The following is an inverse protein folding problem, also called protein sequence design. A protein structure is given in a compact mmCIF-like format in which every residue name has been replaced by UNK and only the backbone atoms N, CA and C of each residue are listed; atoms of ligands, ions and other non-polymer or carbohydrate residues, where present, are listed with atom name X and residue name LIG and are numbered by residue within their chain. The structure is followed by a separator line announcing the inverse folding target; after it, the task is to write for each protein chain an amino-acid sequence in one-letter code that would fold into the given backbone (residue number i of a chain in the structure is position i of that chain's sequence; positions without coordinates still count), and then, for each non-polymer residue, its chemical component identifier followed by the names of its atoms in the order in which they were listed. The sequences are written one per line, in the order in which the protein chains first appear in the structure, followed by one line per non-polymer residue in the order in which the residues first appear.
data_IF_570502106662
#
_entry.id   IF_570502106662
#
_cell.length_a   1.000
_cell.length_b   1.000
_cell.length_c   1.000
_cell.angle_alpha   90.00
_cell.angle_beta   90.00
_cell.angle_gamma   90.00
#
_symmetry.space_group_name_H-M   'P 1'
#
loop_
_entity.id
_entity.type
_entity.pdbx_description
1 polymer ?
#
# COMPACT_ATOMS: atom_id res chain seq x y z
N UNK A 1 18.68 -7.81 -10.54
CA UNK A 1 19.15 -8.18 -8.54
C UNK A 1 17.62 -7.10 -8.43
N UNK A 2 17.99 -5.66 -8.47
CA UNK A 2 16.70 -4.40 -7.96
C UNK A 2 15.51 -5.51 -8.58
N UNK A 3 15.00 -5.32 -8.95
CA UNK A 3 13.40 -6.02 -9.60
C UNK A 3 13.13 -7.34 -8.95
N UNK A 4 14.15 -8.09 -8.47
CA UNK A 4 13.35 -9.53 -7.99
C UNK A 4 13.52 -9.18 -6.31
N UNK A 5 14.20 -8.20 -5.89
CA UNK A 5 13.81 -7.73 -4.61
C UNK A 5 13.18 -6.74 -4.18
N UNK A 6 12.38 -5.92 -5.22
CA UNK A 6 11.16 -5.11 -5.44
C UNK A 6 10.40 -6.22 -4.91
N UNK A 7 9.87 -7.25 -5.91
CA UNK A 7 8.73 -8.05 -6.04
C UNK A 7 8.79 -8.97 -4.78
N UNK A 8 9.98 -9.33 -3.95
CA UNK A 8 9.71 -9.55 -2.63
C UNK A 8 9.62 -8.76 -1.54
N UNK A 9 9.82 -7.52 -1.83
CA UNK A 9 9.47 -6.81 -0.46
C UNK A 9 7.56 -6.10 -0.75
N UNK A 10 7.70 -6.10 -2.26
CA UNK A 10 5.82 -6.23 -2.39
C UNK A 10 4.72 -7.33 -2.13
N UNK A 11 5.45 -8.39 -2.61
CA UNK A 11 4.90 -9.91 -1.81
C UNK A 11 4.98 -10.12 -0.83
N UNK A 12 5.96 -9.61 0.49
CA UNK A 12 6.04 -10.25 1.90
C UNK A 12 5.01 -9.00 2.06
N UNK A 13 4.88 -7.24 1.87
CA UNK A 13 3.79 -6.43 1.95
C UNK A 13 2.52 -6.74 1.75
N UNK A 14 2.41 -7.06 0.59
CA UNK A 14 0.70 -7.90 0.45
C UNK A 14 -0.02 -9.08 1.55
N UNK A 15 1.27 -10.05 1.72
CA UNK A 15 1.24 -11.32 2.72
C UNK A 15 0.45 -10.36 3.50
N UNK A 16 1.04 -9.45 4.24
CA UNK A 16 0.99 -8.84 5.48
C UNK A 16 -0.02 -8.17 5.24
N UNK A 17 -0.80 -7.62 4.70
CA UNK A 17 -1.90 -6.98 4.04
C UNK A 17 -3.34 -7.38 3.90
N UNK A 18 -3.12 -9.33 3.72
CA UNK A 18 -3.97 -9.60 3.36
C UNK A 18 -4.14 -10.29 5.01
N UNK A 19 -3.59 -10.66 5.71
CA UNK A 19 -3.60 -10.98 6.73
C UNK A 19 -3.82 -10.15 8.05
N UNK A 20 -3.74 -9.16 7.79
CA UNK A 20 -4.30 -7.94 8.63
C UNK A 20 -5.84 -7.96 8.38
N UNK A 21 -6.63 -7.82 7.29
CA UNK A 21 -7.56 -7.98 6.96
C UNK A 21 -8.51 -9.33 6.84
N UNK A 22 -8.07 -10.08 6.76
CA UNK A 22 -8.25 -11.08 7.01
C UNK A 22 -9.16 -11.54 8.82
N UNK A 23 -8.11 -10.58 10.04
CA UNK A 23 -8.29 -10.69 11.07
C UNK A 23 -8.61 -9.95 11.69
N UNK A 24 -9.23 -8.58 11.25
CA UNK A 24 -9.83 -7.09 11.77
C UNK A 24 -10.42 -6.29 10.70
N UNK A 25 -10.94 -7.31 9.22
CA UNK A 25 -11.72 -6.20 8.46
C UNK A 25 -13.16 -5.66 9.01
N UNK A 26 -13.70 -6.30 9.65
CA UNK A 26 -15.11 -6.14 10.27
C UNK A 26 -15.35 -4.71 11.67
N UNK A 27 -14.40 -4.97 11.77
CA UNK A 27 -13.86 -3.67 12.78
C UNK A 27 -13.19 -2.25 12.36
N UNK A 28 -12.90 -2.28 10.79
CA UNK A 28 -12.20 -1.33 10.37
C UNK A 28 -13.02 -0.19 10.31
N UNK A 29 -12.85 1.19 10.12
CA UNK A 29 -13.55 2.36 10.01
C UNK A 29 -13.12 2.91 8.37
N UNK A 30 -13.74 3.48 7.76
CA UNK A 30 -13.73 3.50 6.13
C UNK A 30 -12.62 3.92 5.77
N UNK A 31 -11.86 5.03 6.61
CA UNK A 31 -11.10 5.06 6.83
C UNK A 31 -9.72 4.55 6.68
N UNK A 32 -9.95 3.51 7.35
CA UNK A 32 -8.74 2.25 7.66
C UNK A 32 -8.55 1.79 6.45
N UNK A 33 -9.87 1.34 6.07
CA UNK A 33 -10.21 0.62 4.81
C UNK A 33 -9.31 0.87 3.66
N UNK A 34 -9.61 2.40 3.61
CA UNK A 34 -9.08 3.24 1.97
C UNK A 34 -7.68 3.21 2.59
N UNK A 35 -6.87 3.51 3.69
CA UNK A 35 -5.25 3.41 3.61
C UNK A 35 -4.64 2.10 3.05
N UNK A 36 -5.81 0.91 3.61
CA UNK A 36 -5.25 -0.24 2.96
C UNK A 36 -5.34 -0.62 2.10
N UNK A 37 -6.55 -0.24 0.87
CA UNK A 37 -6.79 -0.12 -0.60
C UNK A 37 -5.60 0.47 -0.95
N UNK A 38 -5.59 1.77 -0.50
CA UNK A 38 -4.47 2.22 -1.29
C UNK A 38 -2.30 1.46 -1.06
N UNK A 39 -2.12 0.75 0.26
CA UNK A 39 -1.66 0.41 0.20
C UNK A 39 -1.28 -0.95 -0.44
N UNK A 40 -2.42 -1.64 -0.44
CA UNK A 40 -2.59 -3.09 -1.51
C UNK A 40 -2.29 -2.65 -3.19
N UNK A 41 -2.93 -1.61 -3.18
CA UNK A 41 -2.51 -0.61 -4.98
C UNK A 41 -1.31 -0.51 -4.88
N UNK A 42 -0.07 -0.24 -4.20
CA UNK A 42 1.19 0.47 -3.98
C UNK A 42 1.52 -1.28 -4.42
N UNK A 43 0.88 -2.29 -4.11
CA UNK A 43 2.22 -3.60 -4.12
C UNK A 43 1.44 -4.13 -5.92
N UNK A 44 1.11 -3.94 -6.19
CA UNK A 44 0.48 -4.56 -7.52
C UNK A 44 1.30 -3.71 -8.53
N UNK A 45 1.98 -2.55 -8.35
CA UNK A 45 2.57 -1.80 -9.36
C UNK A 45 4.00 -2.09 -9.44
N UNK A 46 4.09 -3.13 -10.44
CA UNK A 46 5.62 -3.36 -11.05
C UNK A 46 6.56 -2.68 -10.67
N UNK A 47 8.24 -2.76 -10.28
CA UNK A 47 9.16 -1.98 -10.10
C UNK A 47 9.43 -1.74 -11.91
N UNK A 48 9.87 -0.41 -11.88
CA UNK A 48 9.72 0.31 -13.22
C UNK A 48 9.23 0.38 -14.49
N UNK A 49 7.71 -0.21 -14.09
CA UNK A 49 6.61 -0.16 -15.26
C UNK A 49 6.19 1.72 -15.30
N UNK A 50 5.63 1.26 -16.13
CA UNK A 50 4.66 3.09 -16.68
C UNK A 50 4.48 3.48 -15.14
N UNK A 51 3.47 2.99 -14.66
CA UNK A 51 2.77 3.78 -13.37
C UNK A 51 3.61 3.78 -12.82
N UNK A 52 5.20 3.19 -12.41
CA UNK A 52 5.87 3.48 -11.17
C UNK A 52 6.80 4.61 -11.73
N UNK A 53 6.78 5.08 -12.87
CA UNK A 53 7.82 5.61 -13.67
C UNK A 53 7.16 6.84 -13.73
N UNK A 54 5.92 7.00 -14.30
CA UNK A 54 5.01 8.03 -13.55
C UNK A 54 4.44 8.46 -12.19
N UNK A 55 5.21 8.03 -11.70
CA UNK A 55 4.98 8.19 -10.07
C UNK A 55 3.71 8.12 -9.36
N UNK A 56 2.85 6.65 -9.96
CA UNK A 56 1.78 6.69 -8.99
C UNK A 56 1.87 5.63 -7.84
N UNK A 57 3.19 5.18 -7.34
CA UNK A 57 3.81 4.51 -6.63
C UNK A 57 3.58 5.50 -5.63
N UNK A 58 4.83 6.72 -6.11
CA UNK A 58 4.93 8.00 -5.09
C UNK A 58 3.77 8.45 -4.55
N UNK A 59 2.95 8.65 -5.46
CA UNK A 59 1.77 9.52 -5.05
C UNK A 59 0.48 8.76 -3.96
N UNK A 60 0.43 7.44 -4.26
CA UNK A 60 -0.20 6.51 -3.17
C UNK A 60 0.66 6.70 -2.47
N UNK A 61 1.90 6.86 -1.80
CA UNK A 61 2.50 7.18 -0.69
C UNK A 61 2.67 8.29 -0.16
N UNK A 62 2.10 9.40 -0.52
CA UNK A 62 1.93 10.61 -0.19
C UNK A 62 0.05 10.97 0.33
N UNK A 63 -0.55 10.00 -0.72
CA UNK A 63 -2.12 9.94 -0.07
C UNK A 63 -2.12 8.78 1.35
N UNK A 64 -1.44 8.10 1.66
CA UNK A 64 -1.76 7.30 2.41
C UNK A 64 -0.93 7.84 3.99
N UNK A 65 0.15 8.86 3.76
CA UNK A 65 1.07 9.69 4.64
C UNK A 65 -0.19 10.76 5.71
N UNK A 66 -0.71 11.39 4.50
CA UNK A 66 -1.86 12.73 4.76
C UNK A 66 -3.24 11.51 5.36
N UNK A 67 -3.59 10.82 5.36
CA UNK A 67 -4.86 10.00 5.33
C UNK A 67 -3.97 9.67 7.16
N UNK A 68 -3.04 9.33 7.26
CA UNK A 68 -2.26 8.78 8.92
C UNK A 68 -2.08 10.44 9.30
N UNK A 69 -1.77 11.26 9.07
CA UNK A 69 -1.38 12.54 9.72
C UNK A 69 -2.67 12.69 10.64
N UNK A 70 -3.53 12.90 9.59
CA UNK A 70 -4.96 13.35 9.96
C UNK A 70 -5.72 12.92 11.53
N UNK A 71 -4.73 12.24 12.36
CA UNK A 71 -5.47 11.67 12.95
C UNK A 71 -4.60 12.44 14.68
N UNK A 72 -3.48 12.78 13.95
CA UNK A 72 -2.53 13.66 14.98
C UNK A 72 -2.92 14.84 15.91
N UNK A 73 -4.20 15.52 15.75
CA UNK A 73 -4.95 16.32 15.43
C UNK A 73 -6.42 17.05 16.47
#
# INVERSE_FOLDING_TARGET
MISRDWERKQNERRKRLLKKAWEEWESWTQKERDIWNLEMMQTDIAYMSLAYRSGYHASLGRAIAVLKEVEKK
#
